data_IF_221491384250
#
_entry.id   IF_221491384250
#
_cell.length_a   1.000
_cell.length_b   1.000
_cell.length_c   1.000
_cell.angle_alpha   90.00
_cell.angle_beta   90.00
_cell.angle_gamma   90.00
#
_symmetry.space_group_name_H-M   'P 1'
#
loop_
_entity.id
_entity.type
_entity.pdbx_description
1 polymer ?
#
# COMPACT_ATOMS: atom_id res chain seq x y z
N UNK A 1 -6.90 6.81 -7.67
CA UNK A 1 -8.15 6.25 -7.25
C UNK A 1 -8.17 6.42 -5.56
N UNK A 2 -9.33 6.73 -5.59
CA UNK A 2 -9.37 7.36 -4.38
C UNK A 2 -9.93 5.71 -3.43
N UNK A 3 -10.06 5.57 -2.11
CA UNK A 3 -10.51 4.74 -1.60
C UNK A 3 -11.93 4.53 -1.71
N UNK A 4 -12.66 5.51 -1.42
CA UNK A 4 -14.35 5.85 -1.68
C UNK A 4 -14.64 4.70 -2.68
N UNK A 5 -13.76 4.89 -4.15
CA UNK A 5 -14.21 4.25 -5.39
C UNK A 5 -13.85 3.50 -5.65
N UNK A 6 -13.25 2.61 -4.81
CA UNK A 6 -12.97 0.95 -4.37
C UNK A 6 -13.47 0.45 -3.61
N UNK A 7 -13.84 1.31 -2.78
CA UNK A 7 -15.49 0.63 -1.79
C UNK A 7 -16.72 -0.06 -2.60
N UNK A 8 -17.05 1.34 -3.25
CA UNK A 8 -18.10 1.41 -4.51
C UNK A 8 -18.07 0.62 -5.33
N UNK A 9 -16.76 0.16 -6.09
CA UNK A 9 -16.84 -1.08 -6.98
C UNK A 9 -16.47 -2.12 -6.43
N UNK A 10 -16.33 -2.39 -4.92
CA UNK A 10 -16.08 -3.49 -4.75
C UNK A 10 -18.12 -4.23 -4.03
N UNK A 11 -18.19 -2.75 -3.35
CA UNK A 11 -19.45 -3.49 -3.09
C UNK A 11 -20.61 -3.65 -3.91
N UNK A 12 -20.52 -2.67 -5.43
CA UNK A 12 -21.52 -3.35 -6.87
C UNK A 12 -20.99 -4.65 -6.76
N UNK A 13 -20.07 -5.28 -6.94
CA UNK A 13 -19.25 -7.01 -7.56
C UNK A 13 -19.40 -7.61 -6.33
N UNK A 14 -19.43 -7.33 -4.90
CA UNK A 14 -19.96 -8.61 -4.23
C UNK A 14 -21.09 -8.37 -3.58
N UNK A 15 -21.87 -7.51 -3.32
CA UNK A 15 -22.68 -6.94 -2.72
C UNK A 15 -22.20 -6.38 -1.17
N UNK A 16 -20.96 -6.58 -0.56
CA UNK A 16 -20.75 -6.78 1.16
C UNK A 16 -20.53 -4.90 1.12
N UNK A 17 -20.62 -4.80 2.28
CA UNK A 17 -20.42 -3.25 2.64
C UNK A 17 -19.30 -3.39 3.05
N UNK A 18 -18.05 -2.33 3.09
CA UNK A 18 -16.72 -2.43 3.42
C UNK A 18 -16.73 -1.31 4.00
N UNK A 19 -15.62 -1.31 5.11
CA UNK A 19 -15.27 -0.45 6.18
C UNK A 19 -14.23 0.49 5.89
N UNK A 20 -13.35 0.04 4.86
CA UNK A 20 -12.17 0.76 4.64
C UNK A 20 -10.93 -0.36 3.58
N UNK A 21 -10.04 0.16 3.24
CA UNK A 21 -8.61 -0.48 2.90
C UNK A 21 -7.45 -0.77 3.82
N UNK A 22 -7.48 -1.99 3.80
CA UNK A 22 -6.32 -2.43 4.96
C UNK A 22 -5.41 -2.42 4.06
N UNK A 23 -4.79 -3.13 2.84
CA UNK A 23 -3.88 -3.10 2.28
C UNK A 23 -4.06 -2.75 0.95
N UNK A 24 -2.57 -2.22 0.24
CA UNK A 24 -2.66 -1.76 -1.20
C UNK A 24 -1.03 -1.70 -1.59
N UNK A 25 -0.85 -3.06 -2.43
CA UNK A 25 0.38 -3.53 -2.85
C UNK A 25 0.75 -3.26 -4.52
N UNK A 26 1.52 -2.56 -4.97
CA UNK A 26 1.92 -2.60 -6.34
C UNK A 26 2.42 -3.78 -6.93
N UNK A 27 1.98 -3.80 -8.30
CA UNK A 27 2.62 -4.48 -9.57
C UNK A 27 3.67 -4.15 -9.70
N UNK A 28 4.90 -4.04 -10.37
CA UNK A 28 5.77 -3.24 -10.60
C UNK A 28 6.61 -3.88 -11.82
N UNK A 29 6.49 -3.51 -12.63
CA UNK A 29 6.59 -3.91 -14.43
C UNK A 29 8.39 -4.20 -14.32
N UNK A 30 8.65 -5.37 -14.59
CA UNK A 30 9.79 -6.08 -14.60
C UNK A 30 10.63 -6.06 -13.31
N UNK A 31 9.65 -5.81 -11.54
CA UNK A 31 9.85 -5.99 -10.90
C UNK A 31 11.29 -4.55 -10.02
N UNK A 32 11.03 -3.53 -11.21
CA UNK A 32 11.86 -2.37 -10.44
C UNK A 32 11.13 -1.26 -11.23
N UNK A 33 10.86 -0.10 -10.26
CA UNK A 33 10.27 1.21 -11.17
C UNK A 33 11.25 2.14 -10.61
N UNK A 34 11.16 3.55 -10.86
CA UNK A 34 11.69 4.84 -11.10
C UNK A 34 10.07 6.00 -10.77
N UNK A 35 9.20 5.72 -11.75
CA UNK A 35 8.25 6.64 -11.78
C UNK A 35 6.65 5.69 -11.65
N UNK A 36 5.55 6.23 -11.62
CA UNK A 36 4.32 6.00 -11.93
C UNK A 36 3.63 4.95 -12.92
N UNK A 37 4.49 4.87 -14.21
CA UNK A 37 4.68 4.21 -15.34
C UNK A 37 4.85 2.98 -15.08
N UNK A 38 5.69 2.68 -14.04
CA UNK A 38 6.31 1.72 -13.77
C UNK A 38 5.34 0.41 -12.92
N UNK A 39 4.14 0.99 -12.67
CA UNK A 39 3.36 0.63 -11.96
C UNK A 39 2.44 0.11 -12.29
N UNK A 40 2.49 -1.08 -12.88
CA UNK A 40 1.13 -1.71 -13.74
C UNK A 40 -0.43 -1.47 -13.47
N UNK A 41 -0.31 -2.00 -12.06
CA UNK A 41 -1.71 -1.63 -10.79
C UNK A 41 -1.34 -2.29 -9.15
N UNK A 42 -2.61 -2.56 -8.76
CA UNK A 42 -2.55 -2.93 -7.20
C UNK A 42 -3.31 -3.90 -7.13
N UNK A 43 -2.67 -4.93 -6.27
CA UNK A 43 -3.62 -5.86 -5.24
C UNK A 43 -3.66 -5.23 -4.02
N UNK A 44 -5.29 -5.11 -4.12
CA UNK A 44 -5.95 -4.15 -2.90
C UNK A 44 -6.67 -5.30 -1.81
N UNK A 45 -6.29 -5.05 -0.71
CA UNK A 45 -7.07 -5.59 0.41
C UNK A 45 -8.06 -5.02 1.02
N UNK A 46 -9.60 -4.96 1.07
CA UNK A 46 -10.39 -4.54 2.20
C UNK A 46 -11.03 -5.29 2.87
N UNK A 47 -11.81 -4.48 3.97
CA UNK A 47 -11.95 -5.03 5.47
C UNK A 47 -13.11 -5.23 4.96
N UNK A 48 -14.42 -5.82 5.23
CA UNK A 48 -15.74 -5.69 5.32
C UNK A 48 -16.35 -5.69 6.75
N UNK A 49 -17.84 -4.86 7.01
CA UNK A 49 -17.81 -4.39 8.31
C UNK A 49 -18.32 -5.77 9.01
N UNK A 50 -18.47 -7.01 8.64
CA UNK A 50 -18.59 -8.12 9.22
C UNK A 50 -16.99 -8.69 9.66
N UNK A 51 -15.97 -7.82 9.17
CA UNK A 51 -14.79 -8.16 9.16
C UNK A 51 -13.83 -9.37 8.87
N UNK A 52 -14.79 -9.91 7.30
CA UNK A 52 -14.08 -10.08 6.41
C UNK A 52 -13.35 -9.46 6.09
N UNK A 53 -11.95 -10.33 5.26
CA UNK A 53 -11.21 -9.51 3.82
C UNK A 53 -11.37 -9.85 2.59
N UNK A 54 -11.54 -8.79 1.77
CA UNK A 54 -11.53 -9.36 0.43
C UNK A 54 -10.54 -8.45 -0.49
N UNK A 55 -9.97 -9.47 -1.82
CA UNK A 55 -8.75 -8.71 -2.14
C UNK A 55 -8.99 -9.19 -3.49
N UNK A 56 -8.37 -8.03 -4.53
CA UNK A 56 -8.64 -7.93 -5.55
C UNK A 56 -7.59 -7.09 -6.34
N UNK A 57 -6.98 -7.34 -7.84
CA UNK A 57 -6.08 -6.67 -8.62
C UNK A 57 -7.34 -5.23 -9.33
N UNK A 58 -6.28 -4.38 -9.43
CA UNK A 58 -6.65 -3.08 -10.10
C UNK A 58 -5.87 -2.33 -11.16
N UNK A 59 -5.90 -2.38 -12.29
CA UNK A 59 -4.82 -1.70 -13.08
C UNK A 59 -4.72 -0.40 -12.76
N UNK A 60 -3.45 -0.18 -13.33
CA UNK A 60 -2.97 1.71 -12.61
C UNK A 60 -3.44 2.14 -14.20
N UNK A 61 -4.08 3.33 -14.51
CA UNK A 61 -4.23 3.70 -15.41
C UNK A 61 -2.73 4.12 -16.21
N UNK A 62 -2.49 4.11 -17.49
CA UNK A 62 -3.87 3.94 -18.69
C UNK A 62 -3.69 2.14 -18.83
N UNK A 63 -3.52 1.81 -18.08
CA UNK A 63 -4.57 0.33 -18.13
C UNK A 63 -6.15 -0.01 -17.79
N UNK A 64 -6.39 -0.06 -17.81
CA UNK A 64 -8.14 -0.51 -17.72
C UNK A 64 -8.48 -2.19 -17.26
N UNK A 65 -9.20 -2.53 -16.09
CA UNK A 65 -9.22 -3.65 -15.82
C UNK A 65 -9.01 -3.79 -14.24
N UNK A 66 -10.24 -4.74 -13.72
CA UNK A 66 -10.31 -5.23 -12.27
C UNK A 66 -10.64 -6.39 -12.18
N UNK A 67 -10.38 -7.39 -11.61
CA UNK A 67 -10.54 -8.50 -11.52
C UNK A 67 -12.02 -8.84 -9.56
N UNK A 68 -12.82 -9.38 -9.84
CA UNK A 68 -13.81 -9.86 -9.04
C UNK A 68 -13.51 -9.72 -8.14
N UNK A 69 -13.51 -9.00 -6.70
CA UNK A 69 -12.84 -9.09 -5.40
C UNK A 69 -12.93 -10.52 -4.42
N UNK A 70 -12.36 -10.81 -4.14
CA UNK A 70 -12.62 -12.53 -3.64
C UNK A 70 -12.17 -12.52 -1.92
N UNK A 71 -13.18 -13.68 -1.60
CA UNK A 71 -12.99 -13.51 0.33
C UNK A 71 -11.23 -14.27 0.26
N UNK A 72 -10.38 -13.60 1.46
CA UNK A 72 -9.55 -13.80 1.70
C UNK A 72 -9.03 -13.89 3.11
N UNK A 73 -7.84 -14.61 3.87
CA UNK A 73 -7.54 -14.36 5.18
C UNK A 73 -6.94 -12.66 5.19
N UNK A 74 -8.07 -12.29 6.73
CA UNK A 74 -7.11 -10.85 6.65
C UNK A 74 -5.91 -10.70 7.13
N UNK A 75 -5.16 -9.98 6.27
CA UNK A 75 -3.82 -9.58 7.58
C UNK A 75 -3.80 -9.36 8.83
N UNK A 76 -2.89 -9.71 9.00
CA UNK A 76 -2.61 -9.21 11.06
C UNK A 76 -1.31 -8.25 11.07
N UNK A 77 -1.79 -7.84 11.94
CA UNK A 77 -0.97 -6.34 12.49
C UNK A 77 -1.26 -5.38 11.47
N UNK A 78 -2.19 -4.79 11.16
CA UNK A 78 -2.66 -3.87 9.98
C UNK A 78 -4.21 -3.08 10.05
N UNK A 79 -4.83 -2.00 10.41
CA UNK A 79 -5.71 -1.55 10.22
C UNK A 79 -6.68 -0.87 9.26
N UNK A 80 -7.94 -1.12 9.17
CA UNK A 80 -8.56 -0.20 8.23
C UNK A 80 -8.82 0.99 8.19
N UNK A 81 -8.66 1.27 6.76
CA UNK A 81 -8.71 2.98 6.37
C UNK A 81 -9.41 3.44 5.54
N UNK A 82 -10.20 4.66 5.82
CA UNK A 82 -11.00 5.19 4.78
C UNK A 82 -10.46 6.37 3.72
N UNK A 83 -9.63 6.55 4.26
CA UNK A 83 -8.81 8.33 3.96
C UNK A 83 -7.28 8.25 3.70
N UNK A 84 -6.43 9.02 2.99
CA UNK A 84 -5.42 9.16 2.99
C UNK A 84 -4.96 10.31 1.79
N UNK A 85 -4.00 11.23 1.95
CA UNK A 85 -4.05 12.76 1.54
C UNK A 85 -2.78 12.23 0.05
N UNK A 86 -2.07 11.85 1.03
CA UNK A 86 -0.60 11.92 -0.25
C UNK A 86 -0.92 10.89 -1.21
N UNK A 87 -1.10 10.58 -2.52
CA UNK A 87 -0.98 9.99 -3.41
C UNK A 87 -0.02 9.22 -3.96
N UNK A 88 -0.15 7.84 -4.51
CA UNK A 88 1.15 7.60 -5.14
C UNK A 88 2.71 8.28 -5.87
N UNK A 89 1.70 9.59 -6.65
CA UNK A 89 2.72 10.16 -7.33
C UNK A 89 3.21 11.10 -6.90
N UNK A 90 2.64 11.90 -5.54
CA UNK A 90 3.68 12.37 -4.84
C UNK A 90 4.94 11.53 -3.63
N UNK A 91 3.98 10.09 -3.63
CA UNK A 91 5.04 9.18 -2.45
C UNK A 91 5.95 9.07 -3.29
N UNK A 92 6.17 8.64 -4.40
CA UNK A 92 7.37 8.60 -5.13
C UNK A 92 7.84 9.64 -5.34
N UNK A 93 7.81 10.96 -5.42
CA UNK A 93 8.37 12.43 -5.52
C UNK A 93 8.60 12.49 -4.17
N UNK A 94 8.29 12.13 -3.57
CA UNK A 94 9.14 12.64 -1.41
C UNK A 94 9.73 11.17 -1.58
N UNK A 95 9.70 9.58 -2.10
CA UNK A 95 10.82 8.62 -2.48
C UNK A 95 11.74 9.48 -2.79
N UNK A 96 11.82 9.96 -3.94
CA UNK A 96 13.11 10.35 -4.48
C UNK A 96 14.03 11.69 -4.02
N UNK A 97 13.46 12.39 -3.01
CA UNK A 97 14.05 13.24 -2.49
C UNK A 97 15.17 12.80 -1.20
N UNK A 98 15.20 11.16 -1.18
CA UNK A 98 16.22 10.41 -0.20
C UNK A 98 17.61 10.20 -1.25
N UNK A 99 18.39 10.32 -0.27
CA UNK A 99 19.50 9.87 -0.95
C UNK A 99 20.18 7.81 -0.91
N UNK A 100 18.95 7.31 -1.09
CA UNK A 100 18.94 5.88 -0.61
C UNK A 100 18.72 4.85 -1.70
N UNK A 101 18.58 5.25 -2.90
CA UNK A 101 18.23 4.50 -4.36
C UNK A 101 17.51 5.43 -5.30
N UNK A 102 17.38 5.29 -6.22
CA UNK A 102 16.78 5.27 -7.19
C UNK A 102 15.74 5.01 -7.91
N UNK A 103 15.54 3.82 -7.30
CA UNK A 103 14.58 2.49 -7.94
C UNK A 103 14.11 2.47 -6.37
N UNK A 104 12.16 1.68 -6.77
CA UNK A 104 12.00 1.24 -6.13
C UNK A 104 11.44 -0.62 -6.55
N UNK A 105 11.75 -1.41 -5.85
CA UNK A 105 11.44 -3.10 -6.01
C UNK A 105 10.18 -3.28 -5.20
N UNK A 106 9.58 -2.60 -4.75
CA UNK A 106 8.25 -2.63 -4.28
C UNK A 106 7.61 -1.38 -3.08
N UNK A 107 6.27 -1.20 -3.68
CA UNK A 107 5.30 -0.27 -2.91
C UNK A 107 4.06 -0.85 -1.81
N UNK A 108 3.98 -0.52 -0.89
CA UNK A 108 2.65 -1.04 -0.54
C UNK A 108 2.21 0.50 0.25
N UNK A 109 1.04 0.50 0.41
CA UNK A 109 0.11 1.43 1.05
C UNK A 109 -0.64 0.71 2.41
N UNK A 110 -0.20 0.82 4.10
CA UNK A 110 -1.37 0.13 4.90
C UNK A 110 -1.12 1.20 5.94
N UNK A 111 -1.89 0.76 7.13
CA UNK A 111 -1.47 1.37 8.78
C UNK A 111 -1.08 -0.07 10.22
N UNK A 112 0.01 0.39 9.92
CA UNK A 112 0.70 -1.01 10.81
C UNK A 112 0.30 -0.54 12.40
N UNK A 113 -0.04 -1.55 13.07
CA UNK A 113 -0.54 -2.34 14.43
C UNK A 113 0.97 -2.38 14.69
N UNK A 114 1.90 -0.98 15.25
CA UNK A 114 3.07 -1.12 16.23
C UNK A 114 2.99 -0.48 17.32
N UNK A 115 3.92 -0.78 18.06
CA UNK A 115 4.31 0.19 19.23
C UNK A 115 5.38 0.90 19.14
N UNK A 116 5.45 2.44 19.06
CA UNK A 116 4.64 3.14 19.63
C UNK A 116 3.83 2.96 18.26
N UNK A 117 2.71 3.23 18.76
CA UNK A 117 1.00 3.52 17.48
C UNK A 117 1.86 4.24 16.23
N UNK A 118 1.31 4.21 15.49
CA UNK A 118 1.79 4.66 13.76
C UNK A 118 0.70 5.76 13.77
N UNK A 119 0.39 6.74 14.19
CA UNK A 119 -0.16 7.68 13.51
C UNK A 119 -1.11 8.29 12.74
N UNK A 120 -0.68 7.39 11.38
CA UNK A 120 -1.07 7.57 10.28
C UNK A 120 -0.92 5.77 9.38
N UNK A 121 -1.60 5.88 8.28
CA UNK A 121 -1.26 5.24 7.00
C UNK A 121 0.07 5.29 6.41
N UNK A 122 0.92 4.44 6.25
CA UNK A 122 2.01 4.66 5.25
C UNK A 122 2.33 4.26 4.15
N UNK A 123 2.77 5.13 3.46
CA UNK A 123 3.86 4.50 2.06
C UNK A 123 5.04 3.63 2.14
N UNK A 124 5.10 2.12 2.04
CA UNK A 124 6.14 1.58 2.34
C UNK A 124 6.96 1.19 0.92
N UNK A 125 7.80 1.95 1.25
CA UNK A 125 8.77 1.49 -0.29
C UNK A 125 10.68 0.54 -0.08
N UNK A 126 10.72 -0.61 -0.40
CA UNK A 126 11.92 -1.11 -0.96
C UNK A 126 12.71 -0.71 -2.04
N UNK A 127 13.85 -0.33 -1.65
CA UNK A 127 14.84 0.31 -2.97
C UNK A 127 15.14 -0.59 -3.59
N UNK A 128 15.90 -0.08 -4.40
CA UNK A 128 17.10 -1.33 -5.73
C UNK A 128 18.01 -1.83 -4.74
N UNK A 129 18.72 -0.89 -3.41
CA UNK A 129 19.75 -1.26 -2.75
C UNK A 129 19.13 -2.11 -1.44
N UNK A 130 18.09 -2.09 -1.41
CA UNK A 130 17.61 -3.21 -0.22
C UNK A 130 17.43 -2.51 0.99
N UNK A 131 17.33 -1.44 1.16
CA UNK A 131 16.73 -0.12 2.09
C UNK A 131 14.81 -0.10 2.15
N UNK A 132 14.91 0.14 3.26
CA UNK A 132 13.22 0.46 3.13
C UNK A 132 13.20 1.90 3.22
N UNK A 133 12.30 2.31 2.76
CA UNK A 133 11.59 3.85 3.04
C UNK A 133 10.42 3.99 3.16
N UNK A 134 9.82 4.62 4.05
CA UNK A 134 8.61 4.89 4.88
C UNK A 134 7.82 6.11 5.15
N UNK A 135 6.86 6.44 3.78
CA UNK A 135 6.54 7.67 4.26
C UNK A 135 4.59 8.41 4.66
N UNK A 136 4.71 9.20 5.59
CA UNK A 136 3.43 9.09 6.19
C UNK A 136 2.84 9.32 5.27
N UNK A 137 1.18 8.95 4.97
CA UNK A 137 0.37 8.79 4.02
C UNK A 137 -0.39 10.24 4.02
N UNK A 138 -0.80 11.16 4.99
CA UNK A 138 -0.93 12.16 5.42
C UNK A 138 -0.06 13.29 5.49
N UNK A 139 1.22 13.01 6.05
CA UNK A 139 1.71 14.36 6.73
C UNK A 139 3.20 13.86 5.73
N UNK A 140 3.13 13.26 4.60
CA UNK A 140 4.71 13.14 3.69
C UNK A 140 5.92 13.35 4.54
N UNK A 141 5.69 12.93 5.67
CA UNK A 141 7.05 12.89 6.04
C UNK A 141 7.90 11.38 6.54
N UNK A 142 9.33 11.31 6.01
CA UNK A 142 9.90 9.79 6.41
C UNK A 142 9.95 9.54 7.42
N UNK A 143 9.70 8.06 8.21
CA UNK A 143 9.62 7.96 9.31
C UNK A 143 11.09 6.96 9.30
N UNK A 144 12.40 6.83 9.55
CA UNK A 144 13.41 6.15 9.60
C UNK A 144 13.50 5.02 10.62
N UNK A 145 12.87 5.50 11.91
CA UNK A 145 12.78 4.57 12.95
C UNK A 145 11.85 3.27 12.32
N UNK A 146 10.88 3.74 11.52
CA UNK A 146 9.85 2.53 11.36
C UNK A 146 10.35 1.70 10.19
N UNK A 147 11.43 1.89 9.10
CA UNK A 147 11.95 1.48 8.26
C UNK A 147 13.14 0.44 8.78
N UNK A 148 14.18 1.06 9.52
CA UNK A 148 14.37 0.28 10.06
C UNK A 148 14.11 -0.89 11.30
N UNK A 149 13.11 -0.85 11.64
CA UNK A 149 12.26 -2.16 12.67
C UNK A 149 11.62 -2.93 11.70
N UNK A 150 11.14 -2.34 10.23
CA UNK A 150 11.00 -3.63 9.38
C UNK A 150 11.96 -4.52 8.72
N UNK A 151 13.31 -3.68 8.45
CA UNK A 151 14.41 -4.15 7.94
C UNK A 151 14.98 -5.21 8.86
N UNK A 152 14.95 -5.15 9.78
CA UNK A 152 15.16 -6.34 11.41
C UNK A 152 14.29 -6.69 11.50
N UNK A 153 13.21 -7.15 10.75
CA UNK A 153 11.75 -8.14 11.04
C UNK A 153 12.18 -9.17 10.21
N UNK A 154 12.37 -8.90 8.62
CA UNK A 154 12.17 -9.25 7.84
C UNK A 154 13.53 -10.10 7.57
N UNK A 155 14.84 -10.08 8.07
CA UNK A 155 16.21 -10.50 8.51
C UNK A 155 16.09 -11.34 9.12
N UNK A 156 15.33 -11.71 10.56
CA UNK A 156 14.93 -13.18 11.29
C UNK A 156 14.06 -13.87 10.64
N UNK A 157 13.46 -13.83 9.40
CA UNK A 157 12.34 -14.84 9.18
C UNK A 157 13.67 -15.66 7.76
N UNK A 158 14.79 -15.38 8.04
CA UNK A 158 15.74 -16.63 7.30
C UNK A 158 16.76 -17.18 8.29
#
# INVERSE_FOLDING_TARGET
MKISELLASAKKETGVNFNGLLRKTARIKHGMGSDLSDVLGWDIVLRSKDGDCYSFYSAQAPLLGTTMAQPVVCPLGIVAFDEYKIGIKEAIQIFHTQNGGDKFTQICLSWPLVHPAAIEPHWHFRTNLGNDVVIGANSGRIDWAEARTLTNQMAKQH
#
